data_IF_013860630379
#
_entry.id   IF_013860630379
#
_cell.length_a   1.000
_cell.length_b   1.000
_cell.length_c   1.000
_cell.angle_alpha   90.00
_cell.angle_beta   90.00
_cell.angle_gamma   90.00
#
_symmetry.space_group_name_H-M   'P 1'
#
loop_
_entity.id
_entity.type
_entity.pdbx_description
1 polymer ?
#
# COMPACT_ATOMS: atom_id res chain seq x y z
N UNK A 1 -15.05 -8.59 2.58
CA UNK A 1 -14.85 -8.02 3.83
C UNK A 1 -12.94 -8.03 3.41
N UNK A 2 -12.89 -8.26 2.72
CA UNK A 2 -10.94 -8.65 1.87
C UNK A 2 -10.41 -7.33 1.17
N UNK A 3 -11.90 -6.76 0.59
CA UNK A 3 -11.48 -6.22 -0.78
C UNK A 3 -11.09 -4.64 -0.62
N UNK A 4 -11.64 -3.87 0.73
CA UNK A 4 -11.22 -2.56 0.98
C UNK A 4 -9.20 -2.47 1.16
N UNK A 5 -9.01 -3.19 1.98
CA UNK A 5 -7.37 -3.46 1.91
C UNK A 5 -7.00 -3.56 0.84
N UNK A 6 -7.22 -4.32 -0.18
CA UNK A 6 -6.42 -4.86 -1.34
C UNK A 6 -6.62 -3.70 -2.09
N UNK A 7 -8.25 -2.66 -2.02
CA UNK A 7 -8.36 -1.77 -2.89
C UNK A 7 -7.05 -0.68 -2.70
N UNK A 8 -6.90 -0.84 -1.15
CA UNK A 8 -6.26 0.75 -0.82
C UNK A 8 -4.78 -0.04 -0.88
N UNK A 9 -4.13 -1.00 -1.19
CA UNK A 9 -2.97 -1.40 -1.26
C UNK A 9 -2.66 -1.31 -3.10
N UNK A 10 -3.70 -1.33 -4.05
CA UNK A 10 -3.74 -1.16 -5.27
C UNK A 10 -3.42 0.02 -5.61
N UNK A 11 -4.61 0.96 -4.89
CA UNK A 11 -4.52 2.36 -5.45
C UNK A 11 -2.98 2.91 -4.65
N UNK A 12 -2.62 2.68 -3.79
CA UNK A 12 -1.13 3.54 -3.02
C UNK A 12 -0.51 2.95 -4.31
N UNK A 13 0.30 1.84 -4.56
CA UNK A 13 1.28 1.14 -5.51
C UNK A 13 0.51 1.81 -6.66
N UNK A 14 -0.53 2.16 -7.47
CA UNK A 14 -0.86 2.75 -8.98
C UNK A 14 -0.36 3.85 -8.87
N UNK A 15 -0.41 4.38 -7.60
CA UNK A 15 0.09 6.22 -6.95
C UNK A 15 1.37 6.29 -7.25
N UNK A 16 2.38 4.94 -6.18
CA UNK A 16 3.77 5.29 -6.30
C UNK A 16 4.70 4.76 -7.29
N UNK A 17 3.90 3.70 -8.68
CA UNK A 17 4.79 3.65 -9.61
C UNK A 17 4.55 4.44 -10.76
N UNK A 18 3.72 5.60 -10.41
CA UNK A 18 3.40 6.95 -11.64
C UNK A 18 4.59 7.68 -11.34
N UNK A 19 5.22 8.01 -12.78
CA UNK A 19 6.31 8.63 -12.33
C UNK A 19 6.02 9.83 -13.85
N UNK A 20 5.39 11.50 -13.08
CA UNK A 20 5.45 12.30 -13.65
C UNK A 20 3.58 12.54 -14.03
N UNK A 21 3.11 13.77 -14.11
CA UNK A 21 1.59 14.30 -14.65
C UNK A 21 0.90 14.32 -13.63
N UNK A 22 0.54 15.87 -12.90
CA UNK A 22 0.03 16.44 -12.32
C UNK A 22 -1.86 15.61 -12.25
N UNK A 23 -1.89 15.72 -13.56
CA UNK A 23 -3.46 15.22 -13.91
C UNK A 23 -3.72 13.78 -13.95
N UNK A 24 -2.89 12.86 -14.23
CA UNK A 24 -3.42 11.35 -13.40
C UNK A 24 -3.18 10.96 -12.40
N UNK A 25 -2.50 11.97 -11.51
CA UNK A 25 -2.11 11.79 -10.40
C UNK A 25 -3.48 12.47 -9.30
N UNK A 26 -4.11 13.33 -9.87
CA UNK A 26 -5.63 13.60 -9.20
C UNK A 26 -6.79 12.53 -9.52
N UNK A 27 -6.66 11.60 -10.13
CA UNK A 27 -7.62 10.59 -10.17
C UNK A 27 -7.18 9.26 -9.28
N UNK A 28 -5.75 9.04 -9.38
CA UNK A 28 -5.59 8.16 -8.14
C UNK A 28 -5.87 8.57 -6.63
N UNK A 29 -5.61 10.26 -6.54
CA UNK A 29 -5.61 10.93 -4.75
C UNK A 29 -6.80 10.71 -4.60
N UNK A 30 -7.63 10.94 -5.59
CA UNK A 30 -9.18 10.39 -5.04
C UNK A 30 -9.74 9.33 -4.58
N UNK A 31 -9.59 8.44 -5.82
CA UNK A 31 -9.55 7.16 -5.62
C UNK A 31 -9.07 6.29 -4.43
N UNK A 32 -7.83 6.89 -3.74
CA UNK A 32 -7.13 6.87 -2.83
C UNK A 32 -7.92 7.20 -1.49
N UNK A 33 -8.09 8.58 -1.49
CA UNK A 33 -9.34 9.02 -0.37
C UNK A 33 -10.29 8.67 -0.25
N UNK A 34 -10.93 7.73 -1.78
CA UNK A 34 -12.20 7.44 -1.38
C UNK A 34 -11.86 6.16 -0.44
N UNK A 35 -11.28 5.02 -0.87
CA UNK A 35 -10.84 3.66 -0.19
C UNK A 35 -9.89 4.22 1.73
N UNK A 36 -9.67 5.04 1.51
CA UNK A 36 -9.06 5.55 2.57
C UNK A 36 -10.30 6.30 3.93
N UNK A 37 -10.94 6.80 3.36
CA UNK A 37 -12.29 7.64 3.73
C UNK A 37 -13.49 6.48 3.85
N UNK A 38 -13.86 5.13 3.45
CA UNK A 38 -14.63 4.28 3.69
C UNK A 38 -14.43 3.59 4.60
N UNK A 39 -14.87 4.09 5.58
CA UNK A 39 -14.92 3.60 7.43
C UNK A 39 -14.27 2.21 7.56
N UNK A 40 -13.08 2.12 7.91
CA UNK A 40 -12.13 0.77 8.08
C UNK A 40 -10.94 1.78 9.15
N UNK A 41 -11.09 0.73 9.62
CA UNK A 41 -9.91 1.07 10.80
C UNK A 41 -8.25 1.05 10.50
N UNK A 42 -7.73 2.53 11.11
CA UNK A 42 -5.95 2.39 10.94
C UNK A 42 -5.87 0.83 10.78
N UNK A 43 -4.59 0.22 9.94
CA UNK A 43 -4.09 -0.68 9.64
C UNK A 43 -3.26 -0.86 10.79
N UNK A 44 -3.35 -2.09 11.53
CA UNK A 44 -2.63 -2.50 12.62
C UNK A 44 -1.20 -3.27 12.41
N UNK A 45 -1.10 -3.52 11.19
CA UNK A 45 0.45 -3.81 9.97
C UNK A 45 1.10 -2.59 10.26
N UNK A 46 2.49 -2.53 10.92
CA UNK A 46 3.25 -1.27 10.79
C UNK A 46 4.07 -0.81 9.73
N UNK A 47 4.26 -2.20 8.67
CA UNK A 47 4.19 -1.64 7.29
C UNK A 47 2.98 -1.17 6.75
N UNK A 48 2.15 -1.44 6.94
CA UNK A 48 0.76 -0.89 5.81
C UNK A 48 -0.02 0.69 7.00
N UNK A 49 0.17 0.52 7.99
CA UNK A 49 0.27 1.73 8.96
C UNK A 49 1.20 2.80 8.16
N UNK A 50 2.25 2.40 7.91
CA UNK A 50 3.10 3.34 7.21
C UNK A 50 2.73 3.71 5.68
N UNK A 51 2.13 3.09 5.03
CA UNK A 51 1.62 3.32 3.33
C UNK A 51 0.30 4.19 3.63
N UNK A 52 0.03 4.03 4.99
CA UNK A 52 -1.71 4.49 5.43
C UNK A 52 -1.37 5.80 5.40
N UNK A 53 -0.14 5.97 6.13
CA UNK A 53 0.09 7.22 6.76
C UNK A 53 0.61 8.56 5.50
N UNK A 54 1.26 7.55 4.54
CA UNK A 54 1.93 8.44 3.58
C UNK A 54 0.69 8.63 2.53
N UNK A 55 0.13 8.07 2.46
CA UNK A 55 -1.60 8.26 1.75
C UNK A 55 -2.10 9.06 1.82
N UNK A 56 -2.13 9.50 3.62
CA UNK A 56 -3.18 10.17 4.19
C UNK A 56 -2.00 11.85 3.94
N UNK A 57 -0.79 11.66 4.20
CA UNK A 57 0.11 13.14 4.32
C UNK A 57 -0.11 13.57 2.12
N UNK A 58 0.14 12.44 1.25
CA UNK A 58 -0.73 12.60 -0.14
C UNK A 58 -2.06 13.59 -0.40
N UNK A 59 -2.53 12.80 0.00
CA UNK A 59 -4.23 13.77 0.30
C UNK A 59 -4.09 15.06 1.03
N UNK A 60 -3.39 15.27 1.67
CA UNK A 60 -3.30 16.49 2.39
C UNK A 60 -2.59 17.35 1.73
N UNK A 61 -1.27 17.00 1.67
CA UNK A 61 -0.67 17.83 0.53
C UNK A 61 -1.48 18.56 -0.75
N UNK A 62 -1.88 17.38 -1.45
CA UNK A 62 -3.09 17.59 -2.44
C UNK A 62 -3.90 18.78 -1.89
N UNK A 63 -4.73 18.56 -1.14
CA UNK A 63 -5.97 19.78 -0.31
C UNK A 63 -4.90 20.89 -0.44
N UNK A 64 -3.78 21.10 0.06
CA UNK A 64 -3.24 22.46 0.25
C UNK A 64 -2.43 23.26 -0.79
N UNK A 65 -2.81 22.53 -2.27
CA UNK A 65 -1.63 22.23 -3.25
C UNK A 65 -0.28 22.75 -3.12
N UNK A 66 0.38 22.15 -1.82
CA UNK A 66 1.92 22.00 -1.59
C UNK A 66 2.50 20.99 -2.25
N UNK A 67 3.23 21.07 -3.43
CA UNK A 67 3.90 20.45 -4.03
C UNK A 67 4.97 19.46 -3.77
N UNK A 68 5.70 20.54 -2.46
CA UNK A 68 6.84 19.88 -1.80
C UNK A 68 6.16 19.03 -0.99
N UNK A 69 5.27 19.23 0.21
CA UNK A 69 4.81 18.32 0.86
C UNK A 69 4.42 17.19 -0.29
N UNK A 70 3.79 17.36 -1.15
CA UNK A 70 3.75 15.98 -2.42
C UNK A 70 4.74 15.22 -2.47
N UNK A 71 5.48 15.81 -2.90
CA UNK A 71 6.92 15.08 -3.58
C UNK A 71 7.52 14.35 -2.32
N UNK A 72 7.69 14.92 -1.32
CA UNK A 72 7.60 14.04 0.26
C UNK A 72 6.83 12.98 0.89
N UNK A 73 5.60 13.44 0.53
CA UNK A 73 5.15 12.13 1.01
C UNK A 73 4.76 10.90 -0.06
N UNK A 74 5.13 11.54 -1.30
CA UNK A 74 5.14 10.69 -2.43
C UNK A 74 6.06 9.51 -2.56
N UNK A 75 7.30 10.32 -1.81
CA UNK A 75 8.62 9.47 -1.78
C UNK A 75 8.40 8.74 -0.71
N UNK A 76 7.96 8.76 0.77
CA UNK A 76 7.74 8.04 1.59
C UNK A 76 6.85 6.66 1.04
N UNK A 77 5.83 7.36 0.41
CA UNK A 77 4.62 6.10 -0.34
C UNK A 77 5.49 5.23 -0.76
N UNK A 78 6.79 5.42 -1.37
CA UNK A 78 7.05 4.58 -2.26
C UNK A 78 8.11 3.31 -1.29
N UNK A 79 8.78 4.02 -0.42
CA UNK A 79 9.73 3.40 1.00
C UNK A 79 8.55 2.38 1.35
N UNK A 80 7.43 3.11 2.05
CA UNK A 80 6.79 2.20 2.73
C UNK A 80 5.93 0.75 1.85
N UNK A 81 5.61 1.28 0.51
CA UNK A 81 5.64 -0.41 -0.28
C UNK A 81 6.59 -1.08 -0.72
N UNK A 82 7.57 -0.52 -0.35
CA UNK A 82 9.41 -1.21 -0.75
C UNK A 82 9.03 -2.54 0.62
N UNK A 83 9.14 -1.47 1.60
CA UNK A 83 9.12 -2.30 2.38
C UNK A 83 7.88 -3.68 3.16
N UNK A 84 6.52 -2.88 2.39
CA UNK A 84 5.41 -4.11 2.75
C UNK A 84 5.54 -5.15 1.79
N UNK A 85 5.99 -4.60 0.22
CA UNK A 85 6.17 -5.78 -0.85
C UNK A 85 7.30 -6.36 -0.01
N UNK A 86 8.53 -6.21 0.19
CA UNK A 86 9.78 -6.78 1.05
C UNK A 86 8.96 -8.06 1.65
N UNK A 87 8.33 -7.97 2.58
CA UNK A 87 7.78 -8.22 3.67
C UNK A 87 7.03 -9.67 3.51
N UNK A 88 6.03 -8.91 2.54
CA UNK A 88 4.99 -9.90 1.64
C UNK A 88 6.03 -11.06 1.00
N UNK A 89 6.91 -10.54 -0.12
CA UNK A 89 7.39 -11.40 -0.86
C UNK A 89 8.54 -12.41 0.19
N UNK A 90 9.07 -12.45 1.46
CA UNK A 90 9.53 -13.15 2.37
C UNK A 90 8.71 -14.02 3.42
N UNK A 91 7.24 -13.73 3.21
CA UNK A 91 6.58 -14.74 3.75
C UNK A 91 6.19 -15.44 2.73
N UNK A 92 6.20 -15.54 1.58
CA UNK A 92 5.92 -16.39 0.57
C UNK A 92 6.68 -18.10 1.12
N UNK A 93 7.89 -18.04 0.48
CA UNK A 93 8.39 -19.39 1.16
C UNK A 93 8.20 -19.85 2.46
N UNK A 94 8.00 -19.13 3.27
CA UNK A 94 7.64 -19.58 5.01
C UNK A 94 6.52 -20.37 4.39
N UNK A 95 5.11 -19.56 3.87
CA UNK A 95 4.02 -20.50 3.86
C UNK A 95 4.29 -21.72 2.74
N UNK A 96 5.18 -21.91 1.82
CA UNK A 96 5.70 -23.51 1.10
C UNK A 96 6.13 -24.20 2.32
N UNK A 97 6.85 -24.12 3.18
CA UNK A 97 7.59 -24.46 4.00
C UNK A 97 6.64 -24.94 4.82
N UNK A 98 5.51 -24.34 5.37
CA UNK A 98 4.73 -24.80 6.53
C UNK A 98 3.34 -25.72 5.41
N UNK A 99 3.22 -25.47 4.62
CA UNK A 99 2.03 -26.09 3.85
C UNK A 99 2.70 -28.16 3.46
N UNK A 100 4.25 -27.64 3.23
CA UNK A 100 5.53 -29.12 2.98
C UNK A 100 5.03 -29.64 4.33
N UNK A 101 4.94 -29.05 5.49
CA UNK A 101 5.23 -30.14 6.39
C UNK A 101 3.81 -30.44 7.07
N UNK A 102 2.49 -29.63 6.17
CA UNK A 102 1.03 -29.88 6.89
C UNK A 102 1.02 -31.32 6.13
N UNK A 103 1.08 -32.02 4.60
CA UNK A 103 0.95 -32.85 3.93
C UNK A 103 2.72 -33.95 3.84
N UNK A 104 2.82 -34.73 5.40
CA UNK A 104 4.11 -35.56 4.64
C UNK A 104 3.59 -36.64 3.49
N UNK A 105 2.75 -36.72 3.13
CA UNK A 105 2.15 -38.29 2.32
C UNK A 105 1.88 -38.43 1.51
N UNK A 106 3.30 -37.97 0.52
CA UNK A 106 3.47 -39.21 -0.92
C UNK A 106 4.78 -39.01 -1.19
N UNK A 107 5.78 -39.62 -0.23
CA UNK A 107 7.02 -40.43 -0.78
C UNK A 107 7.26 -41.61 -0.32
N UNK A 108 6.87 -42.28 -0.81
CA UNK A 108 7.06 -44.14 -0.87
C UNK A 108 6.85 -44.52 -1.71
#
# INVERSE_FOLDING_TARGET
>A
MTDCHMDFVTCATALALKRGGMTLCTRLILDLDTVMGGAEPVPSEDALLSVWQAGRRIIEARRQADDVAFDAAHHLLRLALSAYWNRRARAVPLLEHALQVIDPGDRA
#
